data_IF_981384957892
#
_entry.id   IF_981384957892
#
_cell.length_a   1.000
_cell.length_b   1.000
_cell.length_c   1.000
_cell.angle_alpha   90.00
_cell.angle_beta   90.00
_cell.angle_gamma   90.00
#
_symmetry.space_group_name_H-M   'P 1'
#
loop_
_entity.id
_entity.type
_entity.pdbx_description
1 polymer ?
#
# COMPACT_ATOMS: atom_id res chain seq x y z
N UNK A 1 3.69 -29.65 3.78
CA UNK A 1 2.62 -28.81 2.70
C UNK A 1 2.91 -27.45 2.79
N UNK A 2 3.50 -26.22 2.13
CA UNK A 2 3.21 -25.44 2.20
C UNK A 2 2.02 -24.68 2.01
N UNK A 3 1.91 -24.10 3.67
CA UNK A 3 0.58 -23.10 3.55
C UNK A 3 0.44 -22.16 2.85
N UNK A 4 -0.54 -21.99 1.65
CA UNK A 4 -0.35 -21.12 0.91
C UNK A 4 -1.18 -19.63 1.60
N UNK A 5 -0.15 -18.82 2.36
CA UNK A 5 -0.96 -18.06 3.12
C UNK A 5 -2.16 -17.41 2.05
N UNK A 6 -3.01 -17.08 2.15
CA UNK A 6 -4.24 -16.59 1.56
C UNK A 6 -3.68 -14.82 1.16
N UNK A 7 -2.84 -14.59 1.99
CA UNK A 7 -3.13 -13.00 2.14
C UNK A 7 -1.10 -12.69 1.51
N UNK A 8 -1.28 -11.46 1.10
CA UNK A 8 0.34 -11.15 0.89
C UNK A 8 1.10 -10.88 1.87
N UNK A 9 2.28 -10.91 2.16
CA UNK A 9 3.35 -10.21 3.15
C UNK A 9 3.05 -8.89 2.96
N UNK A 10 3.14 -8.46 4.43
CA UNK A 10 3.12 -6.57 5.00
C UNK A 10 3.81 -6.19 3.78
N UNK A 11 3.56 -5.32 3.12
CA UNK A 11 4.66 -4.26 2.29
C UNK A 11 5.71 -3.92 3.11
N UNK A 12 6.68 -3.36 2.32
CA UNK A 12 8.08 -2.92 3.12
C UNK A 12 7.49 -0.91 2.77
N UNK A 13 7.94 -0.36 3.43
CA UNK A 13 8.08 1.36 3.32
C UNK A 13 7.93 1.87 2.03
N UNK A 14 8.97 1.56 1.09
CA UNK A 14 9.86 1.61 -0.19
C UNK A 14 8.69 0.70 -1.01
N UNK A 15 8.34 -0.03 -0.54
CA UNK A 15 6.94 -0.86 -1.62
C UNK A 15 5.53 0.09 -1.91
N UNK A 16 5.37 1.02 -0.71
CA UNK A 16 4.24 1.68 -0.47
C UNK A 16 4.18 2.62 -0.87
N UNK A 17 5.95 3.43 -1.22
CA UNK A 17 6.29 4.28 -1.72
C UNK A 17 6.12 4.73 -3.23
N UNK A 18 7.17 3.66 -3.39
CA UNK A 18 7.82 3.52 -5.06
C UNK A 18 6.49 2.91 -5.80
N UNK A 19 5.74 2.09 -5.56
CA UNK A 19 4.89 1.48 -6.53
C UNK A 19 3.33 1.97 -6.69
N UNK A 20 2.94 1.85 -8.54
CA UNK A 20 1.95 2.60 -8.57
C UNK A 20 0.71 2.40 -7.61
N UNK A 21 -0.12 3.28 -7.55
CA UNK A 21 -1.61 3.17 -6.72
C UNK A 21 -2.34 2.25 -7.21
N UNK A 22 -2.40 2.44 -8.13
CA UNK A 22 -3.63 1.02 -8.93
C UNK A 22 -2.57 -0.43 -8.74
N UNK A 23 -1.72 -0.32 -8.00
CA UNK A 23 -1.12 -2.18 -7.86
C UNK A 23 -1.46 -2.43 -6.39
N UNK A 24 -0.85 -0.83 -5.71
CA UNK A 24 -0.62 -1.06 -4.10
C UNK A 24 -2.71 -1.35 -3.67
N UNK A 25 -3.52 -0.53 -4.31
CA UNK A 25 -5.34 -0.91 -3.78
C UNK A 25 -5.22 -1.95 -4.28
N UNK A 26 -4.57 -2.58 -5.47
CA UNK A 26 -5.42 -4.32 -6.27
C UNK A 26 -4.33 -5.47 -4.84
N UNK A 27 -3.46 -5.48 -4.28
CA UNK A 27 -2.98 -6.05 -3.67
C UNK A 27 -2.84 -5.82 -2.16
N UNK A 28 -3.47 -4.50 -1.89
CA UNK A 28 -3.83 -4.19 -0.22
C UNK A 28 -4.77 -3.26 -0.59
N UNK A 29 -6.14 -4.06 -0.67
CA UNK A 29 -7.22 -2.93 -0.87
C UNK A 29 -8.10 -2.49 0.48
N UNK A 30 -7.46 -2.99 1.39
CA UNK A 30 -7.25 -1.61 2.76
C UNK A 30 -7.23 -0.05 2.88
N UNK A 31 -5.96 -0.17 1.71
CA UNK A 31 -5.40 1.01 1.84
C UNK A 31 -6.30 2.04 0.54
N UNK A 32 -7.44 1.85 0.10
CA UNK A 32 -8.13 2.23 -0.79
C UNK A 32 -8.87 3.68 0.08
N UNK A 33 -9.32 3.83 1.46
CA UNK A 33 -10.07 3.97 2.39
C UNK A 33 -9.42 5.61 2.34
N UNK A 34 -7.53 5.04 2.66
CA UNK A 34 -6.88 6.38 3.00
C UNK A 34 -6.30 7.12 1.61
N UNK A 35 -6.72 6.52 0.71
CA UNK A 35 -5.95 7.59 -0.74
C UNK A 35 -7.45 8.53 -0.48
N UNK A 36 -8.58 7.57 -0.47
CA UNK A 36 -9.77 8.58 -0.59
C UNK A 36 -9.87 9.67 0.28
N UNK A 37 -9.27 9.48 1.54
CA UNK A 37 -9.44 10.69 2.54
C UNK A 37 -8.59 11.28 2.05
N UNK A 38 -7.37 11.50 1.39
CA UNK A 38 -6.27 12.35 1.01
C UNK A 38 -6.82 12.95 -0.44
N UNK A 39 -7.43 12.35 -1.18
CA UNK A 39 -8.47 13.09 -2.20
C UNK A 39 -8.46 12.59 -3.49
N UNK A 40 -7.57 11.43 -3.25
CA UNK A 40 -7.13 10.76 -4.17
C UNK A 40 -8.54 9.23 -4.93
N UNK A 41 -8.94 9.89 -5.86
CA UNK A 41 -9.94 9.05 -6.03
C UNK A 41 -9.20 7.63 -7.36
N UNK A 42 -9.90 6.05 -7.12
CA UNK A 42 -9.36 5.30 -8.54
C UNK A 42 -9.17 5.49 -9.48
N UNK A 43 -9.88 6.56 -10.25
CA UNK A 43 -9.84 7.08 -11.97
C UNK A 43 -8.30 7.94 -11.64
N UNK A 44 -7.38 8.50 -10.79
CA UNK A 44 -6.54 9.48 -10.59
C UNK A 44 -5.29 8.17 -10.32
N UNK A 45 -5.94 7.05 -10.23
CA UNK A 45 -4.21 6.05 -9.73
C UNK A 45 -3.50 6.11 -10.81
N UNK A 46 -3.76 5.81 -12.00
CA UNK A 46 -2.86 5.62 -13.42
C UNK A 46 -1.32 5.10 -12.88
N UNK A 47 -0.59 5.38 -13.63
CA UNK A 47 0.71 5.27 -13.21
C UNK A 47 1.31 6.17 -11.93
N UNK A 48 0.51 6.89 -11.23
CA UNK A 48 0.62 7.76 -10.01
C UNK A 48 1.61 6.91 -9.17
N UNK A 49 2.67 7.44 -7.95
CA UNK A 49 3.17 6.67 -7.24
C UNK A 49 3.16 7.89 -6.06
N UNK A 50 3.35 7.27 -4.72
CA UNK A 50 2.92 7.93 -3.19
C UNK A 50 4.22 9.14 -3.32
N UNK A 51 5.39 8.73 -3.89
CA UNK A 51 6.15 9.72 -4.18
C UNK A 51 6.35 10.58 -4.80
N UNK A 52 5.24 11.31 -5.71
CA UNK A 52 4.81 12.03 -6.69
C UNK A 52 4.11 12.86 -5.85
N UNK A 53 3.69 12.67 -4.34
CA UNK A 53 2.79 13.75 -3.71
C UNK A 53 3.60 15.07 -3.07
N UNK A 54 3.30 16.27 -3.00
CA UNK A 54 3.71 16.89 -2.51
C UNK A 54 4.02 16.81 -0.26
N UNK A 55 3.56 15.51 -0.16
CA UNK A 55 3.82 15.89 1.38
C UNK A 55 3.29 14.04 1.49
N UNK A 56 4.41 12.87 1.00
CA UNK A 56 3.44 11.81 0.76
C UNK A 56 4.16 11.07 2.30
N UNK A 57 4.69 11.61 3.46
CA UNK A 57 4.69 10.88 4.77
C UNK A 57 4.07 10.89 5.46
N UNK A 58 2.83 11.50 5.51
CA UNK A 58 1.81 11.19 6.29
C UNK A 58 0.66 10.21 5.97
N UNK A 59 0.76 10.00 4.50
CA UNK A 59 0.15 9.12 4.09
C UNK A 59 0.64 8.04 4.27
N UNK A 60 1.93 7.69 4.17
CA UNK A 60 2.69 6.20 4.06
C UNK A 60 2.65 5.85 5.50
N UNK A 61 2.78 6.97 6.60
CA UNK A 61 2.72 6.41 7.84
C UNK A 61 1.21 5.63 8.54
N UNK A 62 0.61 5.87 7.58
CA UNK A 62 -1.16 5.43 7.30
C UNK A 62 -1.11 4.35 7.19
N UNK A 63 -0.19 4.16 5.77
CA UNK A 63 -0.68 3.17 4.81
C UNK A 63 0.38 2.06 5.40
N UNK A 64 1.72 2.15 6.41
CA UNK A 64 1.72 1.17 6.99
C UNK A 64 1.17 0.86 8.26
N UNK A 65 0.06 1.79 8.80
CA UNK A 65 -1.09 1.53 9.65
C UNK A 65 -1.63 0.05 9.63
N UNK A 66 -2.42 0.47 8.43
CA UNK A 66 -3.56 0.03 7.87
C UNK A 66 -3.18 -1.60 7.21
N UNK A 67 -1.87 -1.62 7.12
CA UNK A 67 -1.52 -2.49 6.42
C UNK A 67 -0.33 -3.69 7.37
N UNK A 68 -0.53 -3.38 9.08
CA UNK A 68 0.47 -3.65 9.82
C UNK A 68 -0.08 -4.79 10.69
N UNK A 69 -1.56 -5.12 9.95
CA UNK A 69 -1.65 -6.98 10.51
C UNK A 69 -1.51 -8.04 9.92
N UNK A 70 -0.86 -7.72 8.99
CA UNK A 70 -0.35 -8.66 7.53
C UNK A 70 0.88 -9.61 7.98
N UNK A 71 1.18 -10.35 7.47
CA UNK A 71 2.70 -11.06 7.83
C UNK A 71 3.77 -10.36 7.76
N UNK A 72 4.61 -10.78 8.67
CA UNK A 72 5.88 -10.01 8.54
C UNK A 72 6.72 -11.10 7.00
N UNK A 73 7.17 -10.39 5.44
CA UNK A 73 7.63 -11.18 5.23
C UNK A 73 8.74 -12.21 5.68
N UNK A 74 8.77 -13.57 4.90
CA UNK A 74 9.34 -14.27 5.43
C UNK A 74 10.73 -13.79 5.40
N UNK A 75 11.26 -14.08 6.09
CA UNK A 75 12.99 -14.11 6.10
C UNK A 75 13.61 -14.78 5.20
N UNK A 76 14.10 -14.60 4.17
CA UNK A 76 14.84 -15.82 3.34
C UNK A 76 16.06 -16.38 4.15
#
# INVERSE_FOLDING_TARGET
MMMRMPFLPRPSREELLTRPLHVLVRDYPETLENFRGHGVSPEDFGDLRLEEFENPDSLLDELEDVTAWRPAPAEA
#
